data_IF_410728783617
#
_entry.id   IF_410728783617
#
_cell.length_a   1.000
_cell.length_b   1.000
_cell.length_c   1.000
_cell.angle_alpha   90.00
_cell.angle_beta   90.00
_cell.angle_gamma   90.00
#
_symmetry.space_group_name_H-M   'P 1'
#
loop_
_entity.id
_entity.type
_entity.pdbx_description
1 polymer ?
#
# COMPACT_ATOMS: atom_id res chain seq x y z
N UNK A 1 7.78 -13.92 -22.75
CA UNK A 1 6.16 -13.35 -22.67
C UNK A 1 5.86 -12.23 -21.81
N UNK A 2 5.47 -11.01 -22.28
CA UNK A 2 5.17 -9.72 -21.01
C UNK A 2 3.95 -10.38 -20.82
N UNK A 3 3.78 -10.13 -19.47
CA UNK A 3 2.35 -10.76 -18.48
C UNK A 3 1.17 -9.39 -18.82
N UNK A 4 2.08 -8.84 -19.05
CA UNK A 4 1.01 -7.16 -19.22
C UNK A 4 -0.07 -7.13 -20.32
N UNK A 5 -0.68 -8.10 -20.64
CA UNK A 5 -1.54 -8.02 -21.81
C UNK A 5 -3.21 -8.48 -21.39
N UNK A 6 -3.58 -7.69 -21.42
CA UNK A 6 -4.92 -7.89 -21.13
C UNK A 6 -6.06 -7.72 -19.83
N UNK A 7 -5.57 -8.11 -18.42
CA UNK A 7 -6.01 -8.18 -17.42
C UNK A 7 -5.10 -7.27 -16.63
N UNK A 8 -5.46 -6.94 -15.55
CA UNK A 8 -5.22 -6.40 -14.43
C UNK A 8 -4.23 -7.72 -13.56
N UNK A 9 -3.18 -7.53 -12.77
CA UNK A 9 -2.55 -7.98 -12.17
C UNK A 9 -2.97 -8.17 -10.52
N UNK A 10 -3.15 -9.10 -9.94
CA UNK A 10 -3.76 -8.93 -8.08
C UNK A 10 -2.48 -9.87 -7.24
N UNK A 11 -2.61 -9.34 -6.44
CA UNK A 11 -1.32 -9.81 -4.73
C UNK A 11 -2.07 -9.29 -4.06
N UNK A 12 -2.07 -10.34 -3.13
CA UNK A 12 -3.11 -10.57 -2.16
C UNK A 12 -2.02 -11.25 -0.78
N UNK A 13 -1.65 -10.73 0.55
CA UNK A 13 -1.24 -10.92 1.52
C UNK A 13 -1.70 -10.80 2.95
N UNK A 14 -1.99 -10.97 3.81
CA UNK A 14 -2.35 -10.69 5.51
C UNK A 14 -1.19 -9.84 5.52
N UNK A 15 -0.85 -9.00 6.08
CA UNK A 15 0.49 -8.80 6.58
C UNK A 15 0.07 -7.89 8.04
N UNK A 16 1.01 -7.68 8.97
CA UNK A 16 1.18 -7.45 10.37
C UNK A 16 2.17 -5.69 10.63
N UNK A 17 1.69 -5.15 11.52
CA UNK A 17 2.78 -4.38 12.30
C UNK A 17 2.59 -3.81 13.06
N UNK A 18 3.32 -4.07 14.26
CA UNK A 18 3.53 -3.49 15.94
C UNK A 18 4.27 -2.33 15.82
N UNK A 19 3.88 -1.14 14.71
CA UNK A 19 4.56 0.21 14.40
C UNK A 19 3.28 1.07 14.41
N UNK A 20 1.72 0.40 13.97
CA UNK A 20 1.05 1.23 13.65
C UNK A 20 0.59 1.84 12.10
N UNK A 21 1.94 1.65 11.44
CA UNK A 21 2.07 1.81 10.17
C UNK A 21 2.45 0.61 8.79
N UNK A 22 2.00 0.58 7.88
CA UNK A 22 2.70 0.06 6.99
C UNK A 22 3.09 0.96 5.65
N UNK A 23 3.51 0.16 4.74
CA UNK A 23 4.24 0.74 3.65
C UNK A 23 4.16 0.20 2.08
N UNK A 24 3.92 0.59 1.54
CA UNK A 24 4.41 0.13 -0.06
C UNK A 24 5.90 0.97 -0.09
N UNK A 25 6.94 0.43 -0.61
CA UNK A 25 8.48 0.90 -0.42
C UNK A 25 9.38 0.31 -1.46
N UNK A 26 10.25 0.91 -1.91
CA UNK A 26 11.13 0.74 -3.23
C UNK A 26 12.16 -0.19 -2.07
N UNK A 27 12.36 -1.05 -2.60
CA UNK A 27 13.86 -1.85 -2.14
C UNK A 27 15.09 -0.96 -1.96
N UNK A 28 15.70 -0.59 -3.26
CA UNK A 28 16.65 0.18 -3.42
C UNK A 28 17.03 1.23 -2.67
N UNK A 29 15.84 1.88 -2.33
CA UNK A 29 15.83 3.26 -0.97
C UNK A 29 16.75 3.03 0.18
N UNK A 30 15.75 2.11 0.64
CA UNK A 30 16.09 1.38 1.97
C UNK A 30 17.41 0.30 1.89
N UNK A 31 18.20 -0.21 1.38
CA UNK A 31 19.46 -1.19 1.02
C UNK A 31 20.41 -0.11 1.98
N UNK A 32 20.70 0.72 2.93
CA UNK A 32 21.53 1.50 4.07
C UNK A 32 20.60 0.98 5.10
N UNK A 33 19.52 0.66 5.20
CA UNK A 33 18.99 0.24 6.71
C UNK A 33 19.08 -0.84 6.84
N UNK A 34 20.37 -1.25 7.64
CA UNK A 34 20.89 -2.56 8.21
C UNK A 34 20.81 -3.12 9.38
N UNK A 35 20.48 -1.94 10.16
CA UNK A 35 20.03 -1.89 11.47
C UNK A 35 19.38 -0.88 12.45
N UNK A 36 19.12 -1.18 13.74
CA UNK A 36 18.23 -0.61 14.07
C UNK A 36 18.32 1.47 14.05
N UNK A 37 19.75 1.35 14.28
CA UNK A 37 20.13 2.98 14.00
C UNK A 37 20.20 3.70 12.70
N UNK A 38 20.40 2.65 11.74
CA UNK A 38 20.01 3.05 10.33
C UNK A 38 18.56 2.99 9.98
N UNK A 39 17.47 2.31 10.90
CA UNK A 39 16.64 2.39 10.81
C UNK A 39 15.95 3.29 11.42
N UNK A 40 16.09 3.65 12.02
CA UNK A 40 16.09 5.12 13.22
C UNK A 40 16.08 6.34 12.59
N UNK A 41 17.29 6.53 11.79
CA UNK A 41 17.69 7.59 11.25
C UNK A 41 17.09 7.85 10.30
N UNK A 42 16.47 6.61 8.94
CA UNK A 42 15.62 6.35 7.96
C UNK A 42 14.25 6.69 8.52
N UNK A 43 13.71 6.26 9.28
CA UNK A 43 12.30 5.99 9.08
C UNK A 43 11.62 6.36 10.83
N UNK A 44 12.04 6.85 11.81
CA UNK A 44 11.75 7.34 12.99
C UNK A 44 11.06 8.21 13.18
N UNK A 45 11.46 8.99 12.80
CA UNK A 45 11.06 10.81 12.80
C UNK A 45 9.80 10.81 11.14
N UNK A 46 8.67 11.85 12.10
CA UNK A 46 7.79 11.83 10.69
C UNK A 46 9.08 12.91 9.52
N UNK A 47 9.82 13.45 10.22
CA UNK A 47 10.70 14.36 8.72
C UNK A 47 11.30 13.08 7.86
N UNK A 48 11.81 12.31 8.81
CA UNK A 48 12.46 10.94 7.90
C UNK A 48 11.81 10.57 7.01
N UNK A 49 10.76 9.61 7.32
CA UNK A 49 9.17 9.44 6.44
C UNK A 49 9.43 10.47 5.29
N UNK A 50 8.90 11.31 5.83
CA UNK A 50 8.53 12.62 4.85
C UNK A 50 9.32 12.96 3.33
N UNK A 51 10.78 13.18 3.76
CA UNK A 51 11.51 12.93 2.58
C UNK A 51 11.56 11.39 1.67
N UNK A 52 11.32 9.97 2.08
CA UNK A 52 11.01 9.11 1.37
C UNK A 52 9.13 9.14 0.39
N UNK A 53 8.58 9.68 1.58
CA UNK A 53 7.26 10.14 0.47
C UNK A 53 7.11 11.20 -0.65
N UNK A 54 8.34 12.00 -0.41
CA UNK A 54 8.27 12.83 -1.61
C UNK A 54 9.15 12.85 -2.53
N UNK A 55 9.89 11.67 -2.51
CA UNK A 55 10.89 11.10 -3.59
C UNK A 55 9.72 9.92 -4.24
N UNK A 56 9.12 9.79 -3.55
CA UNK A 56 8.50 8.65 -4.00
C UNK A 56 8.84 6.96 -3.82
N UNK A 57 9.75 7.05 -2.87
CA UNK A 57 10.75 6.00 -2.31
C UNK A 57 9.56 5.19 -1.14
N UNK A 58 8.50 5.90 -0.87
CA UNK A 58 7.57 5.10 0.44
C UNK A 58 6.67 6.04 0.11
N UNK A 59 5.46 4.83 0.07
CA UNK A 59 3.94 5.26 0.16
C UNK A 59 3.22 4.90 1.36
N UNK A 60 3.06 5.49 2.36
CA UNK A 60 2.35 5.43 3.90
C UNK A 60 0.86 5.12 3.91
N UNK A 61 0.47 3.88 4.59
CA UNK A 61 -0.93 3.30 4.98
C UNK A 61 -0.81 3.45 6.37
N UNK A 62 -0.87 4.81 6.92
CA UNK A 62 -0.90 5.10 8.70
C UNK A 62 -1.82 5.01 9.18
N UNK A 63 -2.46 3.83 9.67
CA UNK A 63 -3.79 3.73 10.52
C UNK A 63 -3.63 4.07 11.93
N UNK A 64 -2.71 4.10 12.50
CA UNK A 64 -2.00 4.53 14.03
C UNK A 64 -3.06 3.03 15.10
N UNK A 65 -2.48 1.95 14.61
CA UNK A 65 -3.08 0.83 14.88
C UNK A 65 -2.42 -0.33 14.75
N UNK A 66 -1.79 -1.18 15.59
CA UNK A 66 -0.97 -2.47 15.30
C UNK A 66 -2.02 -3.72 15.16
N UNK A 67 -1.66 -4.29 14.47
CA UNK A 67 -2.38 -5.95 13.78
C UNK A 67 -2.04 -6.16 12.22
N UNK A 68 -2.94 -7.62 12.34
CA UNK A 68 -3.04 -7.85 11.21
C UNK A 68 -3.81 -7.57 9.97
N UNK A 69 -3.61 -7.05 8.84
CA UNK A 69 -4.78 -6.87 7.86
C UNK A 69 -4.46 -7.45 6.49
N UNK A 70 -5.29 -7.75 5.92
CA UNK A 70 -5.70 -8.33 4.50
C UNK A 70 -5.55 -7.07 3.43
N UNK A 71 -4.11 -7.25 2.97
CA UNK A 71 -4.13 -6.20 1.79
C UNK A 71 -3.90 -6.89 0.32
N UNK A 72 -4.61 -6.06 -0.62
CA UNK A 72 -4.97 -6.36 -2.18
C UNK A 72 -4.36 -5.20 -3.16
N UNK A 73 -3.32 -5.72 -3.57
CA UNK A 73 -2.59 -4.94 -4.47
C UNK A 73 -2.35 -5.31 -5.91
N UNK A 74 -3.31 -4.43 -6.50
CA UNK A 74 -3.61 -4.28 -7.87
C UNK A 74 -3.12 -3.40 -8.66
N UNK A 75 -2.15 -4.11 -10.01
CA UNK A 75 -1.50 -3.41 -10.99
C UNK A 75 -2.64 -2.97 -11.99
N UNK A 76 -2.61 -1.81 -12.61
CA UNK A 76 -3.27 -1.20 -14.06
C UNK A 76 -2.01 -0.98 -14.85
N UNK A 77 -2.36 -0.72 -16.31
CA UNK A 77 -1.75 -0.16 -17.36
C UNK A 77 -2.29 0.88 -17.50
N UNK A 78 -1.65 2.27 -18.72
CA UNK A 78 -2.25 3.30 -19.36
C UNK A 78 -3.16 2.99 -19.99
N UNK A 79 -3.63 1.73 -20.75
CA UNK A 79 -4.56 1.14 -21.43
C UNK A 79 -5.58 0.87 -20.59
N UNK A 80 -5.45 0.19 -20.04
CA UNK A 80 -6.67 -0.91 -19.40
C UNK A 80 -6.14 -0.46 -17.34
N UNK A 81 -6.09 0.95 -16.81
CA UNK A 81 -5.85 1.26 -15.10
C UNK A 81 -6.54 0.80 -14.45
N UNK A 82 -6.09 0.05 -13.65
CA UNK A 82 -6.81 -0.39 -12.37
C UNK A 82 -7.55 0.07 -11.18
N UNK A 83 -8.74 -0.60 -11.15
CA UNK A 83 -10.05 0.40 -10.08
C UNK A 83 -11.04 0.00 -9.35
N UNK A 84 -11.41 0.24 -8.30
CA UNK A 84 -12.13 -0.15 -7.41
C UNK A 84 -13.33 -1.84 -8.46
N UNK A 85 -13.47 -2.66 -7.32
CA UNK A 85 -14.98 -2.99 -8.17
C UNK A 85 -15.99 -2.26 -8.03
N UNK A 86 -17.20 -3.58 -8.71
CA UNK A 86 -18.36 -2.60 -8.09
C UNK A 86 -18.42 -2.93 -6.80
N UNK A 87 -18.06 -4.11 -6.03
CA UNK A 87 -18.43 -4.97 -4.59
C UNK A 87 -17.42 -3.62 -3.56
N UNK A 88 -16.63 -3.74 -3.95
CA UNK A 88 -15.51 -2.83 -3.41
C UNK A 88 -16.13 -1.71 -3.15
N UNK A 89 -16.06 -0.88 -4.46
CA UNK A 89 -17.11 0.44 -4.08
C UNK A 89 -18.12 0.59 -3.43
N UNK A 90 -19.00 -0.55 -2.93
CA UNK A 90 -20.37 -0.61 -2.07
C UNK A 90 -19.56 -0.50 -0.53
N UNK A 91 -18.47 -1.02 -0.18
CA UNK A 91 -17.97 -1.12 0.94
C UNK A 91 -16.72 -0.32 1.45
N UNK A 92 -16.90 0.80 0.69
CA UNK A 92 -15.47 1.75 0.25
C UNK A 92 -16.22 2.46 1.85
N UNK A 93 -15.09 2.55 2.88
CA UNK A 93 -15.06 3.69 4.09
C UNK A 93 -14.64 4.76 3.61
N UNK A 94 -13.07 4.71 3.01
CA UNK A 94 -12.32 5.77 2.75
C UNK A 94 -11.49 5.67 1.93
N UNK A 95 -10.89 7.02 0.82
CA UNK A 95 -9.88 6.63 -0.18
C UNK A 95 -8.57 7.72 0.16
N UNK A 96 -7.65 7.54 0.09
CA UNK A 96 -6.34 8.61 -0.02
C UNK A 96 -6.90 9.07 -0.72
N UNK A 97 -6.06 10.51 -1.29
CA UNK A 97 -5.68 11.02 -2.69
C UNK A 97 -4.03 10.36 -2.70
N UNK A 98 -4.04 10.70 -4.19
CA UNK A 98 -3.20 9.52 -4.94
C UNK A 98 -1.19 9.91 -4.41
N UNK A 99 -1.04 8.91 -4.24
CA UNK A 99 0.75 9.36 -3.82
C UNK A 99 1.54 9.02 -4.91
N UNK A 100 2.93 8.79 -5.02
CA UNK A 100 3.63 9.14 -6.30
C UNK A 100 4.52 7.86 -5.82
N UNK A 101 4.76 6.52 -6.46
CA UNK A 101 5.97 5.95 -6.19
C UNK A 101 6.81 5.69 -7.25
N UNK A 102 8.14 5.76 -7.01
CA UNK A 102 8.83 5.47 -8.04
C UNK A 102 9.63 3.97 -8.10
N UNK A 103 9.01 2.70 -8.93
CA UNK A 103 9.99 1.75 -8.66
C UNK A 103 10.86 1.68 -9.75
N UNK A 104 11.55 0.80 -8.71
CA UNK A 104 12.94 0.89 -9.82
C UNK A 104 13.40 -0.72 -10.04
N UNK A 105 13.21 -1.65 -8.66
CA UNK A 105 13.24 -2.89 -8.65
C UNK A 105 11.50 -3.61 -7.73
N UNK A 106 10.65 -3.76 -8.80
CA UNK A 106 9.23 -4.23 -7.88
C UNK A 106 9.10 -2.55 -6.66
N UNK A 107 8.24 -3.66 -5.54
CA UNK A 107 8.02 -2.85 -4.55
C UNK A 107 7.69 -3.97 -3.12
N UNK A 108 7.65 -3.67 -2.14
CA UNK A 108 7.24 -4.35 -0.89
C UNK A 108 6.42 -3.65 -0.41
N UNK A 109 5.36 -3.98 0.44
CA UNK A 109 4.07 -3.87 1.05
C UNK A 109 4.56 -4.84 2.52
N UNK A 110 4.74 -4.18 3.32
CA UNK A 110 4.86 -4.39 5.22
C UNK A 110 4.58 -3.62 6.00
N UNK A 111 4.92 -3.98 7.40
CA UNK A 111 4.76 -2.74 8.47
C UNK A 111 6.30 -2.20 7.85
N UNK A 112 5.72 -1.15 8.39
CA UNK A 112 6.87 -0.14 8.46
C UNK A 112 8.59 -0.64 9.47
N UNK A 113 8.54 -1.28 10.08
CA UNK A 113 9.76 -1.84 11.33
C UNK A 113 10.35 -2.81 10.01
N UNK A 114 9.76 -3.32 9.01
CA UNK A 114 10.29 -4.38 7.84
C UNK A 114 11.24 -4.07 7.26
N UNK A 115 11.40 -2.22 6.92
CA UNK A 115 11.40 -1.62 5.65
C UNK A 115 13.16 -1.91 5.84
N UNK A 116 14.12 -2.25 5.06
CA UNK A 116 15.66 -2.57 5.10
C UNK A 116 16.00 -3.17 3.54
N UNK A 117 17.36 -3.63 4.31
CA UNK A 117 18.49 -4.03 2.82
C UNK A 117 17.89 -5.77 3.36
N UNK A 118 17.23 -6.17 4.60
CA UNK A 118 17.26 -7.53 4.87
C UNK A 118 15.33 -7.47 5.47
N UNK A 119 14.63 -7.27 4.68
CA UNK A 119 12.93 -7.38 4.78
C UNK A 119 12.50 -8.49 5.60
N UNK A 120 11.90 -8.11 6.75
CA UNK A 120 10.61 -9.13 7.43
C UNK A 120 9.79 -9.17 6.37
N UNK A 121 8.95 -10.12 7.12
CA UNK A 121 7.67 -10.35 6.19
C UNK A 121 6.81 -9.01 5.43
N UNK A 122 6.83 -9.33 4.01
CA UNK A 122 6.29 -8.63 3.05
C UNK A 122 6.28 -8.86 2.05
N UNK A 123 4.62 -8.51 1.75
CA UNK A 123 4.14 -8.50 0.00
C UNK A 123 5.17 -7.99 -1.07
N UNK A 124 5.46 -9.14 -2.16
CA UNK A 124 5.87 -8.76 -3.00
C UNK A 124 5.15 -8.54 -3.95
N UNK A 125 5.47 -7.07 -4.81
CA UNK A 125 4.82 -6.67 -5.86
C UNK A 125 5.57 -6.72 -6.99
N UNK A 126 5.82 -7.41 -7.92
CA UNK A 126 6.39 -7.36 -9.32
C UNK A 126 6.37 -6.10 -9.90
N UNK A 127 6.76 -5.00 -9.59
CA UNK A 127 6.02 -3.77 -10.07
C UNK A 127 7.51 -3.27 -11.40
N UNK A 128 7.04 -3.17 -12.70
CA UNK A 128 8.13 -2.69 -13.62
C UNK A 128 8.74 -1.32 -13.31
N UNK A 129 10.00 -1.27 -13.50
CA UNK A 129 10.42 -0.11 -13.22
C UNK A 129 9.31 1.38 -13.68
N UNK A 130 9.53 2.40 -13.13
CA UNK A 130 9.29 3.40 -13.73
C UNK A 130 8.27 4.62 -12.41
N UNK A 131 7.05 5.19 -12.98
CA UNK A 131 6.79 6.31 -12.21
C UNK A 131 5.04 5.87 -12.04
N UNK A 132 4.16 5.56 -10.71
CA UNK A 132 3.67 4.99 -10.26
C UNK A 132 2.46 5.80 -9.78
N UNK A 133 1.20 6.39 -9.75
CA UNK A 133 0.57 6.48 -8.80
C UNK A 133 -0.59 5.54 -7.96
N UNK A 134 -0.34 5.74 -6.65
CA UNK A 134 -1.00 4.85 -5.51
C UNK A 134 -2.18 5.69 -4.79
N UNK A 135 -3.01 4.60 -5.48
CA UNK A 135 -4.44 5.42 -4.24
C UNK A 135 -4.94 3.84 -3.25
N UNK A 136 -5.14 5.11 -2.25
CA UNK A 136 -5.29 3.67 -0.64
C UNK A 136 -6.53 3.69 -0.56
N UNK A 137 -7.13 2.45 -0.30
CA UNK A 137 -9.26 2.10 -0.14
C UNK A 137 -8.94 1.38 0.94
N UNK A 138 -9.34 1.94 2.25
CA UNK A 138 -9.95 1.29 3.45
C UNK A 138 -11.80 0.92 3.01
N UNK A 139 -11.66 -0.56 3.24
CA UNK A 139 -12.87 -1.67 3.11
C UNK A 139 -13.43 -1.75 4.53
N UNK A 140 -15.14 -1.82 4.23
CA UNK A 140 -15.63 -2.03 5.57
C UNK A 140 -16.07 -4.09 5.23
N UNK A 141 -15.19 -4.41 4.84
CA UNK A 141 -15.60 -6.24 4.68
C UNK A 141 -16.97 -6.51 5.67
N UNK A 142 -16.66 -6.16 7.11
CA UNK A 142 -17.56 -6.71 7.89
C UNK A 142 -19.19 -6.45 7.80
N UNK A 143 -19.30 -5.27 7.27
CA UNK A 143 -20.38 -4.77 6.56
C UNK A 143 -20.94 -5.59 5.61
N UNK A 144 -20.29 -6.59 4.75
CA UNK A 144 -20.83 -7.11 4.17
C UNK A 144 -21.34 -8.59 4.45
N UNK A 145 -23.02 -8.27 4.37
CA UNK A 145 -23.81 -9.72 4.18
C UNK A 145 -23.27 -10.80 4.43
N UNK A 146 -23.48 -11.79 5.32
CA UNK A 146 -22.86 -13.30 4.83
C UNK A 146 -20.90 -13.54 4.76
N UNK A 147 -20.29 -12.23 4.81
CA UNK A 147 -18.68 -12.33 4.78
C UNK A 147 -18.06 -12.47 6.05
N UNK A 148 -18.49 -13.45 7.32
CA UNK A 148 -18.73 -13.34 8.42
C UNK A 148 -18.50 -14.90 9.12
N UNK A 149 -17.99 -15.96 9.30
CA UNK A 149 -18.47 -16.58 10.48
C UNK A 149 -19.28 -16.81 11.51
N UNK A 150 -19.69 -17.31 11.92
CA UNK A 150 -20.41 -17.69 13.41
C UNK A 150 -19.48 -16.79 14.79
N UNK A 151 -18.27 -16.66 14.50
CA UNK A 151 -17.21 -16.20 15.28
C UNK A 151 -16.25 -14.48 15.18
N UNK A 152 -17.51 -13.71 13.84
CA UNK A 152 -17.12 -12.76 13.13
C UNK A 152 -15.81 -12.84 12.47
N UNK A 153 -15.01 -13.65 11.98
CA UNK A 153 -13.65 -14.27 11.82
C UNK A 153 -14.45 -14.20 9.56
N UNK A 154 -13.47 -13.49 8.96
CA UNK A 154 -13.54 -13.38 7.57
C UNK A 154 -13.64 -14.84 6.89
N UNK A 155 -14.72 -15.02 6.00
CA UNK A 155 -15.05 -16.07 5.16
C UNK A 155 -14.02 -16.11 4.37
N UNK A 156 -13.93 -17.04 3.18
CA UNK A 156 -13.13 -17.42 2.13
C UNK A 156 -13.69 -16.10 0.87
N UNK A 157 -13.13 -15.59 0.57
CA UNK A 157 -13.25 -14.66 -0.28
C UNK A 157 -13.92 -13.27 0.01
N UNK A 158 -13.82 -13.19 1.20
CA UNK A 158 -14.42 -11.89 2.12
C UNK A 158 -13.67 -10.61 1.64
N UNK A 159 -14.09 -9.44 1.42
CA UNK A 159 -13.08 -8.31 0.97
C UNK A 159 -11.99 -7.87 2.17
N UNK A 160 -10.58 -7.94 1.72
CA UNK A 160 -9.43 -7.15 2.13
C UNK A 160 -9.59 -6.25 2.99
N UNK A 161 -9.07 -5.73 3.96
CA UNK A 161 -9.54 -4.71 4.68
C UNK A 161 -8.57 -3.32 3.93
N UNK A 162 -7.22 -3.66 2.97
CA UNK A 162 -6.98 -2.48 2.08
C UNK A 162 -7.21 -2.94 0.96
N UNK A 163 -7.31 -1.70 -0.44
CA UNK A 163 -7.02 -2.26 -1.43
C UNK A 163 -6.34 -0.81 -2.09
N UNK A 164 -4.86 -1.51 -2.75
CA UNK A 164 -3.87 -0.50 -3.10
C UNK A 164 -4.01 -0.33 -4.64
N UNK A 165 -4.59 0.60 -5.51
CA UNK A 165 -4.42 0.92 -7.12
C UNK A 165 -3.18 1.31 -7.30
N UNK A 166 -2.38 0.70 -8.49
CA UNK A 166 -1.14 0.96 -8.67
C UNK A 166 -1.17 0.95 -10.37
N UNK A 167 -1.28 2.44 -11.05
CA UNK A 167 -1.36 2.98 -12.10
C UNK A 167 -0.29 3.53 -12.51
N UNK A 168 -0.14 3.37 -13.53
CA UNK A 168 1.29 4.30 -14.36
C UNK A 168 0.68 6.18 -14.00
N UNK A 169 1.67 6.78 -13.72
CA UNK A 169 1.42 7.87 -12.98
C UNK A 169 1.39 9.13 -14.14
N UNK A 170 0.34 9.87 -14.53
CA UNK A 170 0.37 10.76 -15.56
C UNK A 170 1.49 12.34 -15.08
N UNK A 171 2.38 12.52 -15.98
CA UNK A 171 3.36 13.73 -15.98
C UNK A 171 2.94 14.93 -15.48
N UNK A 172 1.67 15.41 -15.20
CA UNK A 172 1.45 16.25 -14.47
C UNK A 172 0.55 16.14 -13.22
N UNK A 173 0.13 14.87 -12.82
CA UNK A 173 -0.37 14.60 -11.60
C UNK A 173 0.30 15.29 -10.70
N UNK A 174 0.24 15.79 -9.80
CA UNK A 174 0.22 16.24 -8.56
C UNK A 174 -0.25 15.00 -7.13
N UNK A 175 0.76 14.80 -6.01
CA UNK A 175 0.68 13.90 -5.64
C UNK A 175 0.83 14.35 -3.81
N UNK A 176 0.05 14.20 -3.29
CA UNK A 176 0.26 13.48 -1.75
C UNK A 176 1.36 13.74 -1.44
N UNK A 177 1.81 13.70 -0.09
CA UNK A 177 2.94 14.11 0.35
C UNK A 177 3.01 13.29 1.88
N UNK A 178 1.44 13.73 2.89
CA UNK A 178 1.48 13.51 3.73
C UNK A 178 1.52 11.98 4.32
N UNK A 179 2.04 12.10 5.55
CA UNK A 179 2.40 10.83 5.99
C UNK A 179 0.70 9.74 6.50
N UNK A 180 0.31 11.19 6.83
CA UNK A 180 -1.58 10.91 7.13
C UNK A 180 -1.92 10.07 5.72
N UNK A 181 -2.54 9.06 5.57
CA UNK A 181 -2.82 8.12 4.55
C UNK A 181 -4.33 8.70 4.06
N UNK A 182 -5.15 9.22 5.06
CA UNK A 182 -6.34 9.29 5.33
C UNK A 182 -6.70 11.12 5.63
N UNK A 183 -7.22 11.77 5.01
CA UNK A 183 -8.08 13.26 5.39
C UNK A 183 -8.50 12.66 7.02
N UNK A 184 -8.09 13.92 7.79
CA UNK A 184 -8.96 13.52 8.97
C UNK A 184 -9.97 13.89 8.95
N UNK A 185 -11.46 13.48 8.88
CA UNK A 185 -12.85 13.31 8.99
C UNK A 185 -12.83 14.61 9.83
N UNK A 186 -13.06 15.76 9.20
CA UNK A 186 -13.74 16.67 10.28
C UNK A 186 -14.57 16.62 10.89
N UNK A 187 -14.57 16.43 12.14
CA UNK A 187 -15.88 16.06 13.52
C UNK A 187 -16.23 17.61 13.15
#
# INVERSE_FOLDING_TARGET
MCPWQGEFVEFSEAVASGAGMFGLWSPPAFRGVVDYGTWEAELLEDQDIDRHIRSGAFVPINIHSDGEFQFLVRIGSAGLPAALTVRERAYLVVASEPYLFVATDGALLSGIEHAGAKPGPALRVPLPPGRWQVCIFLLDWTAEPGRQDGEGAPLPGALPDFTLLLNPAPPTAVFRTSIETFPRAMR
#
